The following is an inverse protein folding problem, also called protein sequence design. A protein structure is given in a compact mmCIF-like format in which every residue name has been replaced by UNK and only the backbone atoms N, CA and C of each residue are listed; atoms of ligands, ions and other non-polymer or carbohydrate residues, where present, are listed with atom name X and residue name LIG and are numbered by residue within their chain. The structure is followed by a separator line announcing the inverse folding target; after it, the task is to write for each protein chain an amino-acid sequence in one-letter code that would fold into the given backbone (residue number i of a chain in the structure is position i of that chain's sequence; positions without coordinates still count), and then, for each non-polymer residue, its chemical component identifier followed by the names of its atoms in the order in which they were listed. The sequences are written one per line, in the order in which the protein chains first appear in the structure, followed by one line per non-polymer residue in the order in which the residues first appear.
data_IF_733152690877
#
_entry.id   IF_733152690877
#
_cell.length_a   1.000
_cell.length_b   1.000
_cell.length_c   1.000
_cell.angle_alpha   90.00
_cell.angle_beta   90.00
_cell.angle_gamma   90.00
#
_symmetry.space_group_name_H-M   'P 1'
#
loop_
_entity.id
_entity.type
_entity.pdbx_description
1 polymer ?
#
# COMPACT_ATOMS: atom_id res chain seq x y z
N UNK A 1 30.11 4.11 15.57
CA UNK A 1 29.56 4.67 14.63
C UNK A 1 28.94 3.92 13.53
N UNK A 2 29.42 2.30 13.24
CA UNK A 2 28.69 1.34 12.50
C UNK A 2 27.24 0.68 12.96
N UNK A 3 27.39 0.83 14.25
CA UNK A 3 26.22 0.48 15.23
C UNK A 3 24.85 1.30 15.06
N UNK A 4 25.41 2.55 15.12
CA UNK A 4 24.53 3.63 15.30
C UNK A 4 23.95 4.01 13.80
N UNK A 5 24.46 4.18 12.87
CA UNK A 5 23.80 4.18 11.82
C UNK A 5 23.25 2.44 11.13
N UNK A 6 23.36 1.85 12.00
CA UNK A 6 22.96 0.06 11.77
C UNK A 6 21.34 0.41 12.33
N UNK A 7 21.08 1.03 13.64
CA UNK A 7 19.96 0.70 14.22
C UNK A 7 18.76 2.03 13.92
N UNK A 8 19.88 3.39 13.28
CA UNK A 8 18.58 4.27 12.49
C UNK A 8 17.99 3.63 11.05
N UNK A 9 18.48 3.03 10.45
CA UNK A 9 18.58 2.00 9.10
C UNK A 9 17.32 0.75 9.47
N UNK A 10 17.57 0.10 10.59
CA UNK A 10 16.50 -0.83 11.10
C UNK A 10 15.71 -0.39 11.84
N UNK A 11 15.50 1.03 12.65
CA UNK A 11 14.13 2.37 12.88
C UNK A 11 13.05 2.67 11.53
N UNK A 12 13.96 2.88 10.34
CA UNK A 12 13.65 3.37 8.65
C UNK A 12 13.23 2.13 8.34
N UNK A 13 13.81 0.77 8.45
CA UNK A 13 13.03 -0.29 7.50
C UNK A 13 11.74 -0.67 8.25
N UNK A 14 11.98 -0.79 9.80
CA UNK A 14 10.69 -1.46 10.78
C UNK A 14 9.30 -0.37 10.12
N UNK A 15 9.41 0.66 10.10
CA UNK A 15 8.34 1.96 9.60
C UNK A 15 8.13 1.77 8.41
N UNK A 16 9.12 1.57 7.31
CA UNK A 16 8.27 1.48 6.02
C UNK A 16 7.55 -0.03 5.61
N UNK A 17 8.32 -1.13 6.57
CA UNK A 17 7.47 -2.42 6.81
C UNK A 17 5.91 -2.18 7.68
N UNK A 18 5.98 -1.25 8.22
CA UNK A 18 4.60 -0.96 8.85
C UNK A 18 3.67 -0.07 7.90
N UNK A 19 4.17 0.72 6.87
CA UNK A 19 3.07 1.41 6.23
C UNK A 19 3.07 0.65 5.24
N UNK A 20 3.86 -0.18 4.96
CA UNK A 20 3.46 -1.35 4.09
C UNK A 20 2.31 -2.26 3.75
N UNK A 21 2.55 -2.97 5.14
CA UNK A 21 1.03 -3.70 5.60
C UNK A 21 0.14 -2.56 5.66
N UNK A 22 -0.37 -1.35 6.33
CA UNK A 22 -1.02 -0.63 6.02
C UNK A 22 -1.28 -0.51 4.77
N UNK A 23 -0.79 -0.47 3.71
CA UNK A 23 -1.20 -0.34 2.18
C UNK A 23 -1.94 -1.41 1.89
N UNK A 24 -1.79 -2.96 2.56
CA UNK A 24 -2.14 -4.36 2.07
C UNK A 24 -3.35 -4.21 3.17
N UNK A 25 -3.95 -3.70 4.12
CA UNK A 25 -5.03 -3.49 4.60
C UNK A 25 -5.79 -2.91 4.21
N UNK A 26 -5.35 -1.16 3.60
CA UNK A 26 -6.36 -0.66 2.84
C UNK A 26 -6.86 -0.94 1.83
N UNK A 27 -5.69 -1.95 1.11
CA UNK A 27 -6.51 -2.54 -0.46
C UNK A 27 -7.14 -3.68 0.15
N UNK A 28 -7.07 -4.57 0.77
CA UNK A 28 -7.96 -5.66 1.31
C UNK A 28 -9.68 -5.02 1.79
N UNK A 29 -9.51 -3.71 2.47
CA UNK A 29 -10.60 -2.80 3.09
C UNK A 29 -11.49 -2.64 1.80
N UNK A 30 -10.50 -1.45 0.83
CA UNK A 30 -11.31 -1.41 -0.66
C UNK A 30 -11.97 -2.70 -1.46
N UNK A 31 -11.24 -3.46 -1.41
CA UNK A 31 -12.06 -4.77 -2.19
C UNK A 31 -13.29 -5.06 -1.28
N UNK A 32 -13.20 -5.50 0.06
CA UNK A 32 -14.10 -5.38 0.48
C UNK A 32 -15.34 -4.79 0.57
N UNK A 33 -15.10 -3.29 0.31
CA UNK A 33 -16.39 -2.23 0.15
C UNK A 33 -16.81 -2.33 -1.42
N UNK A 34 -16.07 -2.46 -2.32
CA UNK A 34 -15.95 -3.14 -3.89
C UNK A 34 -17.37 -4.51 -3.60
N UNK A 35 -16.77 -5.49 -2.69
CA UNK A 35 -17.73 -6.87 -2.80
C UNK A 35 -18.97 -6.42 -1.83
N UNK A 36 -19.23 -5.28 -1.17
CA UNK A 36 -20.44 -5.20 -0.81
C UNK A 36 -21.08 -4.44 -1.55
N UNK A 37 -20.98 -3.59 -2.44
CA UNK A 37 -21.39 -2.16 -3.32
C UNK A 37 -21.75 -2.59 -5.02
N UNK A 38 -20.71 -2.96 -5.35
CA UNK A 38 -20.51 -2.99 -6.61
C UNK A 38 -20.86 -4.32 -7.01
N UNK A 39 -21.04 -5.72 -6.56
CA UNK A 39 -21.36 -6.86 -6.90
C UNK A 39 -20.48 -7.84 -7.99
N UNK A 40 -19.23 -7.59 -7.41
CA UNK A 40 -18.34 -8.62 -8.13
C UNK A 40 -18.51 -9.78 -9.09
N UNK A 41 -18.18 -9.94 -9.87
CA UNK A 41 -18.15 -11.42 -10.89
C UNK A 41 -16.49 -11.54 -10.34
N UNK A 42 -15.86 -12.23 -9.89
CA UNK A 42 -14.58 -12.61 -9.41
C UNK A 42 -14.11 -13.70 -10.59
N UNK A 43 -13.34 -14.15 -11.57
CA UNK A 43 -12.46 -14.45 -12.08
C UNK A 43 -11.33 -15.42 -11.58
N UNK A 44 -10.96 -16.28 -11.67
CA UNK A 44 -9.99 -17.42 -11.58
C UNK A 44 -8.50 -17.06 -10.69
N UNK A 45 -8.00 -15.83 -11.11
CA UNK A 45 -6.87 -15.27 -11.35
C UNK A 45 -6.98 -14.59 -9.89
N UNK A 46 -7.53 -14.54 -8.89
CA UNK A 46 -7.36 -13.95 -7.58
C UNK A 46 -7.64 -14.61 -6.62
N UNK A 47 -6.69 -14.74 -5.66
CA UNK A 47 -6.77 -15.84 -4.26
C UNK A 47 -7.90 -15.87 -3.72
N UNK A 48 -9.30 -16.18 -4.17
CA UNK A 48 -10.61 -15.78 -2.90
C UNK A 48 -11.64 -16.54 -3.92
N UNK A 49 -12.50 -17.08 -3.85
CA UNK A 49 -13.22 -18.01 -4.02
C UNK A 49 -14.64 -17.63 -3.39
N UNK A 50 -15.19 -16.70 -3.65
CA UNK A 50 -16.82 -16.64 -2.90
C UNK A 50 -17.64 -16.44 -4.15
N UNK A 51 -18.84 -17.13 -4.03
CA UNK A 51 -19.95 -16.95 -4.99
C UNK A 51 -21.27 -16.14 -4.09
N UNK A 52 -21.10 -15.01 -4.07
CA UNK A 52 -22.11 -14.31 -3.69
C UNK A 52 -23.21 -14.17 -5.89
N UNK A 53 -24.48 -14.71 -5.95
CA UNK A 53 -25.17 -14.37 -7.01
C UNK A 53 -24.92 -13.14 -7.20
N UNK A 54 -24.33 -12.90 -8.44
CA UNK A 54 -24.80 -11.64 -9.19
C UNK A 54 -25.91 -10.98 -9.21
N UNK A 55 -26.95 -11.12 -8.47
CA UNK A 55 -28.37 -11.29 -9.07
C UNK A 55 -28.93 -9.58 -8.54
N UNK A 56 -29.14 -8.67 -9.51
CA UNK A 56 -29.32 -7.41 -8.86
C UNK A 56 -30.36 -6.65 -7.82
N UNK A 57 -30.86 -8.16 -7.29
CA UNK A 57 -31.61 -7.86 -6.25
C UNK A 57 -31.35 -7.95 -5.07
N UNK A 58 -30.06 -9.07 -4.25
CA UNK A 58 -29.15 -9.07 -3.16
C UNK A 58 -28.77 -7.72 -3.64
N UNK A 59 -27.65 -7.43 -4.58
CA UNK A 59 -27.31 -6.37 -4.65
C UNK A 59 -28.00 -4.97 -4.08
N UNK A 60 -28.68 -4.68 -4.61
CA UNK A 60 -30.03 -3.55 -4.15
C UNK A 60 -30.25 -3.58 -2.79
N UNK A 61 -30.59 -5.03 -2.28
CA UNK A 61 -30.71 -4.63 -1.03
C UNK A 61 -29.49 -4.24 -0.38
N UNK A 62 -28.16 -5.23 -0.41
CA UNK A 62 -27.09 -4.44 0.12
C UNK A 62 -26.91 -2.66 -0.10
N UNK A 63 -26.84 -2.29 -0.87
CA UNK A 63 -26.64 -0.80 -1.10
C UNK A 63 -27.79 -0.30 -0.43
N UNK A 64 -29.07 -0.98 -0.34
CA UNK A 64 -30.10 0.05 1.09
C UNK A 64 -30.03 -0.11 2.01
N UNK A 65 -29.31 -1.24 2.27
CA UNK A 65 -29.26 -1.38 3.40
C UNK A 65 -27.66 -0.70 4.40
N UNK A 66 -27.12 -0.72 3.79
CA UNK A 66 -25.28 -0.09 3.53
C UNK A 66 -25.65 1.50 3.82
N UNK A 67 -26.13 1.64 3.13
CA UNK A 67 -26.66 3.49 2.84
C UNK A 67 -25.09 4.43 2.38
N UNK A 68 -25.36 5.28 2.31
CA UNK A 68 -25.03 6.73 1.79
C UNK A 68 -22.96 6.30 2.85
N UNK A 69 -23.22 5.88 3.97
CA UNK A 69 -22.27 5.72 5.03
C UNK A 69 -20.74 4.71 4.57
N UNK A 70 -21.12 3.97 3.11
CA UNK A 70 -20.31 2.80 2.57
C UNK A 70 -19.35 3.76 1.50
N UNK A 71 -19.88 4.74 1.03
CA UNK A 71 -19.32 5.30 -0.28
C UNK A 71 -18.49 6.86 0.63
N UNK A 72 -18.83 7.26 1.17
CA UNK A 72 -17.86 8.07 2.83
C UNK A 72 -16.44 7.27 2.98
N UNK A 73 -16.86 5.93 3.22
CA UNK A 73 -16.07 5.20 3.87
C UNK A 73 -14.70 4.32 2.54
N UNK A 74 -15.57 4.08 1.23
CA UNK A 74 -14.35 4.40 0.38
C UNK A 74 -13.35 5.01 -0.32
N UNK A 75 -14.39 6.50 -0.44
CA UNK A 75 -13.28 7.49 -0.23
C UNK A 75 -11.91 7.65 0.49
N UNK A 76 -12.50 7.71 2.08
CA UNK A 76 -11.88 7.93 3.23
C UNK A 76 -10.31 6.25 3.58
N UNK A 77 -10.60 5.45 2.81
CA UNK A 77 -9.86 4.58 2.48
C UNK A 77 -8.86 4.61 1.40
N UNK A 78 -9.66 5.01 0.19
CA UNK A 78 -8.59 5.44 -0.85
C UNK A 78 -7.75 6.53 -0.95
N UNK A 79 -8.07 7.29 -0.34
CA UNK A 79 -7.57 9.06 0.11
C UNK A 79 -6.13 8.52 0.85
N UNK A 80 -6.47 7.37 2.05
CA UNK A 80 -5.84 6.50 3.31
C UNK A 80 -4.27 6.31 2.37
N UNK A 81 -4.92 4.98 1.40
CA UNK A 81 -3.94 4.45 0.48
C UNK A 81 -2.70 5.39 0.00
N UNK A 82 -3.64 6.30 -0.86
CA UNK A 82 -2.65 7.02 -2.10
C UNK A 82 -1.80 7.78 -1.12
N UNK A 83 -1.90 8.93 0.08
CA UNK A 83 -1.42 9.41 0.93
C UNK A 83 -0.30 8.15 1.90
N UNK A 84 -1.10 7.00 2.30
CA UNK A 84 0.26 6.21 2.63
C UNK A 84 1.42 5.89 1.87
N UNK A 85 1.06 5.73 0.67
CA UNK A 85 1.95 5.01 -0.84
C UNK A 85 2.85 6.54 -0.91
N UNK A 86 2.32 7.77 -1.19
CA UNK A 86 2.92 9.38 -0.93
C UNK A 86 3.97 9.05 0.02
N UNK A 87 3.71 9.33 1.13
CA UNK A 87 4.45 9.58 1.87
C UNK A 87 5.90 8.62 1.92
N UNK A 88 5.99 7.20 1.24
CA UNK A 88 6.86 6.21 1.14
C UNK A 88 7.89 6.63 0.45
N UNK A 89 7.24 7.71 -0.52
CA UNK A 89 8.46 8.08 -1.72
C UNK A 89 8.87 9.93 -1.49
N UNK A 90 8.40 10.32 -0.28
CA UNK A 90 8.98 11.61 -0.28
C UNK A 90 10.21 11.98 -0.03
N UNK A 91 10.63 12.64 -0.50
CA UNK A 91 12.08 13.29 -0.45
C UNK A 91 12.10 13.80 1.01
N UNK A 92 13.95 13.67 1.47
CA UNK A 92 14.05 13.42 2.84
C UNK A 92 13.93 14.98 3.24
N UNK A 93 12.73 15.40 4.31
CA UNK A 93 12.84 16.37 4.79
C UNK A 93 12.44 16.00 6.56
N UNK A 94 13.31 16.88 7.12
CA UNK A 94 14.19 16.90 8.50
C UNK A 94 13.54 16.12 9.18
N UNK A 95 11.85 16.10 8.54
CA UNK A 95 10.73 16.04 10.03
C UNK A 95 10.59 14.34 9.58
N UNK A 96 11.07 13.99 8.46
CA UNK A 96 10.15 12.48 7.80
C UNK A 96 11.39 11.50 7.60
N UNK A 97 11.47 10.95 8.71
CA UNK A 97 12.59 10.30 8.89
C UNK A 97 12.30 8.48 8.00
N UNK A 98 10.88 8.45 7.91
CA UNK A 98 10.34 6.90 7.54
C UNK A 98 10.34 6.60 6.03
N UNK A 99 10.70 7.91 5.19
CA UNK A 99 10.62 7.88 3.64
C UNK A 99 11.79 6.44 3.04
N UNK A 100 11.60 5.83 2.00
CA UNK A 100 12.50 5.28 1.33
C UNK A 100 13.66 6.05 1.02
N UNK A 101 13.29 7.15 0.03
CA UNK A 101 14.11 8.54 -0.15
C UNK A 101 15.35 8.17 0.93
N UNK A 102 15.06 8.59 2.32
CA UNK A 102 15.69 8.68 3.19
C UNK A 102 16.34 7.68 3.90
N UNK A 103 16.06 6.52 3.69
CA UNK A 103 16.99 5.19 3.88
C UNK A 103 17.99 5.31 3.07
N UNK A 104 17.09 5.38 1.77
CA UNK A 104 18.58 4.58 0.78
C UNK A 104 19.93 5.56 0.70
N UNK A 105 19.30 6.96 1.01
CA UNK A 105 20.43 8.23 1.45
C UNK A 105 21.28 7.98 2.73
N UNK A 106 20.70 7.59 3.84
CA UNK A 106 21.85 7.02 5.01
C UNK A 106 22.45 5.84 4.78
N UNK A 107 21.69 4.64 3.82
CA UNK A 107 22.46 3.39 3.05
C UNK A 107 23.76 4.25 2.18
N UNK A 108 23.38 4.83 1.06
CA UNK A 108 24.41 5.19 0.30
C UNK A 108 25.42 6.08 1.02
N UNK A 109 25.15 7.27 1.86
CA UNK A 109 26.58 7.95 2.47
C UNK A 109 27.35 7.11 3.26
N UNK A 110 27.30 6.01 3.87
CA UNK A 110 27.60 5.15 4.64
C UNK A 110 28.05 3.47 4.26
N UNK A 111 27.92 3.83 2.77
CA UNK A 111 28.59 1.97 2.12
C UNK A 111 29.69 1.74 2.72
N UNK A 112 30.62 2.76 3.03
CA UNK A 112 31.85 2.20 3.34
C UNK A 112 32.06 1.95 4.99
N UNK A 113 31.47 1.52 5.56
CA UNK A 113 31.19 0.85 6.50
C UNK A 113 30.67 -0.42 6.62
N UNK A 114 29.45 -1.01 6.02
CA UNK A 114 29.24 -2.26 5.71
C UNK A 114 30.09 -3.23 4.82
N UNK A 115 30.11 -4.04 5.39
CA UNK A 115 30.94 -5.58 4.93
C UNK A 115 30.38 -6.31 3.68
N UNK A 116 29.15 -5.79 3.44
CA UNK A 116 28.73 -6.47 2.06
C UNK A 116 28.05 -5.17 0.93
N UNK A 117 28.67 -4.25 0.81
CA UNK A 117 28.86 -3.52 0.10
C UNK A 117 28.01 -3.25 -0.70
N UNK A 118 28.09 -4.48 -2.18
CA UNK A 118 28.20 -4.53 -3.20
C UNK A 118 26.58 -4.99 -3.38
N UNK A 119 26.16 -6.53 -2.69
CA UNK A 119 24.63 -6.74 -3.07
C UNK A 119 23.55 -5.65 -2.35
N UNK A 120 24.37 -4.84 -1.44
CA UNK A 120 23.18 -3.53 -0.93
C UNK A 120 23.61 -2.60 -1.89
N UNK A 121 24.62 -2.26 -2.25
CA UNK A 121 24.50 -1.50 -3.62
C UNK A 121 23.17 -1.80 -4.96
N UNK A 122 23.25 -3.20 -5.24
CA UNK A 122 22.87 -3.82 -6.53
C UNK A 122 21.43 -3.47 -6.15
N UNK A 123 20.89 -3.77 -4.75
CA UNK A 123 19.07 -3.94 -4.29
C UNK A 123 19.07 -2.03 -4.45
N UNK A 124 20.02 -1.16 -3.86
CA UNK A 124 19.60 0.44 -4.25
C UNK A 124 20.00 0.84 -5.53
N UNK A 125 20.54 0.04 -6.12
CA UNK A 125 20.33 0.58 -7.91
C UNK A 125 19.42 -0.22 -8.81
N UNK A 126 19.08 -1.21 -8.40
CA UNK A 126 17.60 -1.70 -8.83
C UNK A 126 16.47 -0.57 -8.03
N UNK A 127 16.01 -0.37 -7.28
CA UNK A 127 15.30 0.50 -6.82
C UNK A 127 15.25 1.85 -7.67
N UNK A 128 16.56 2.47 -7.88
CA UNK A 128 16.46 3.90 -8.31
C UNK A 128 16.08 3.75 -9.73
N UNK A 129 16.57 2.43 -10.40
CA UNK A 129 16.27 2.06 -11.60
C UNK A 129 14.70 2.09 -11.99
N UNK A 130 14.19 1.18 -10.89
CA UNK A 130 12.48 1.21 -11.13
C UNK A 130 11.59 2.61 -10.61
N UNK A 131 12.50 3.44 -9.50
CA UNK A 131 11.74 4.76 -9.21
C UNK A 131 11.73 5.57 -10.67
N UNK A 132 12.78 5.46 -11.75
CA UNK A 132 12.96 6.33 -12.95
C UNK A 132 11.81 5.75 -13.90
N UNK A 133 11.68 4.31 -14.21
CA UNK A 133 10.81 3.70 -14.76
C UNK A 133 8.83 3.80 -14.34
N UNK A 134 9.12 4.89 -12.83
CA UNK A 134 7.73 5.15 -12.38
C UNK A 134 7.26 6.39 -11.82
N UNK A 135 8.13 6.95 -12.55
CA UNK A 135 8.59 8.38 -11.88
C UNK A 135 7.01 9.59 -11.90
N UNK A 136 6.52 9.43 -13.54
CA UNK A 136 5.34 10.14 -13.91
C UNK A 136 4.24 9.60 -12.96
N UNK A 137 3.86 8.69 -12.63
CA UNK A 137 3.26 7.61 -11.55
C UNK A 137 3.60 8.26 -10.11
N UNK A 138 4.32 8.23 -9.35
CA UNK A 138 5.43 8.46 -8.15
C UNK A 138 4.42 9.82 -8.18
N UNK A 139 4.77 11.17 -9.09
CA UNK A 139 4.67 12.19 -8.95
C UNK A 139 2.85 12.29 -8.90
N UNK A 140 2.19 11.86 -10.06
CA UNK A 140 1.06 11.97 -9.83
C UNK A 140 0.46 11.49 -8.11
N UNK A 141 0.58 11.10 -8.18
CA UNK A 141 0.24 10.53 -6.35
C UNK A 141 0.44 11.23 -5.31
N UNK A 142 1.82 11.89 -5.45
CA UNK A 142 2.54 12.88 -5.11
C UNK A 142 1.56 14.27 -4.87
N UNK A 143 1.30 14.77 -6.43
CA UNK A 143 0.05 15.53 -6.71
C UNK A 143 -1.02 15.38 -6.02
N UNK A 144 -1.66 14.46 -6.28
CA UNK A 144 -3.21 13.85 -5.37
C UNK A 144 -2.55 14.22 -3.80
N UNK A 145 -1.59 13.81 -3.08
CA UNK A 145 -1.41 14.12 -1.44
C UNK A 145 -2.01 15.53 -1.56
N UNK A 146 -0.73 16.65 -2.35
CA UNK A 146 -0.78 17.98 -2.14
C UNK A 146 -2.24 18.77 -2.41
N UNK A 147 -3.19 18.13 -3.11
CA UNK A 147 -4.36 18.60 -3.48
C UNK A 147 -5.55 17.82 -2.09
N UNK A 148 -4.99 16.67 -1.78
CA UNK A 148 -6.26 16.42 -1.24
C UNK A 148 -5.99 16.97 0.33
N UNK A 149 -4.90 17.32 0.45
CA UNK A 149 -4.59 17.70 1.48
C UNK A 149 -4.44 19.33 1.96
N UNK A 150 -4.93 19.67 0.23
CA UNK A 150 -5.03 21.33 0.66
C UNK A 150 -6.41 21.78 0.28
N UNK A 151 -7.40 20.53 0.32
CA UNK A 151 -8.51 20.93 0.13
C UNK A 151 -9.06 19.83 1.53
N UNK A 152 -8.91 20.50 2.98
CA UNK A 152 -9.49 20.08 3.99
C UNK A 152 -11.36 20.19 3.70
N UNK A 153 -12.14 20.71 2.79
CA UNK A 153 -13.23 20.41 2.20
C UNK A 153 -13.77 19.35 1.46
N UNK A 154 -14.38 19.03 2.45
CA UNK A 154 -15.04 17.39 2.42
C UNK A 154 -16.12 17.48 0.51
N UNK A 155 -15.64 18.69 -0.21
CA UNK A 155 -16.79 18.86 -1.32
C UNK A 155 -16.44 18.47 -2.33
N UNK A 156 -15.25 18.46 -2.72
CA UNK A 156 -14.50 17.89 -4.06
C UNK A 156 -14.12 16.69 -4.48
N UNK A 157 -15.01 15.98 -5.09
CA UNK A 157 -14.07 14.71 -5.50
C UNK A 157 -12.54 14.85 -6.37
N UNK A 158 -12.13 14.39 -5.85
CA UNK A 158 -10.24 14.55 -6.31
C UNK A 158 -10.25 13.39 -7.30
N UNK A 159 -10.63 13.70 -8.48
CA UNK A 159 -10.64 12.89 -9.74
C UNK A 159 -9.25 12.52 -10.40
N UNK A 160 -8.37 13.15 -9.73
CA UNK A 160 -7.13 12.76 -10.49
C UNK A 160 -6.67 11.52 -10.72
N UNK A 161 -7.33 10.68 -9.61
CA UNK A 161 -6.83 8.92 -9.22
C UNK A 161 -7.83 8.41 -10.51
N UNK A 162 -8.38 8.94 -10.95
CA UNK A 162 -9.33 7.97 -11.59
C UNK A 162 -9.31 7.33 -12.84
N UNK A 163 -8.19 7.89 -13.53
CA UNK A 163 -7.35 7.03 -14.55
C UNK A 163 -6.29 5.85 -13.91
N UNK A 164 -6.19 5.97 -12.46
CA UNK A 164 -4.76 4.90 -12.27
C UNK A 164 -5.43 3.85 -11.91
N UNK A 165 -4.50 2.66 -12.65
CA UNK A 165 -5.15 1.23 -12.11
C UNK A 165 -4.73 0.89 -10.87
N UNK A 166 -6.15 -0.40 -10.77
CA UNK A 166 -4.69 -1.24 -9.81
C UNK A 166 -3.73 -1.73 -10.07
N UNK A 167 -3.22 -1.99 -11.34
CA UNK A 167 -1.92 -2.50 -11.73
C UNK A 167 -0.74 -1.74 -11.22
N UNK A 168 -0.82 -0.60 -11.35
CA UNK A 168 -0.01 0.85 -11.39
C UNK A 168 0.53 0.61 -9.84
N UNK A 169 -0.97 0.54 -8.95
CA UNK A 169 -0.35 0.70 -7.73
C UNK A 169 0.02 -0.78 -6.76
N UNK A 170 -0.03 -2.28 -7.58
CA UNK A 170 0.56 -2.77 -7.11
C UNK A 170 1.74 -2.65 -7.51
N UNK A 171 2.40 -2.39 -8.93
CA UNK A 171 3.72 -2.46 -8.93
C UNK A 171 4.66 -1.35 -8.52
N UNK A 172 3.53 -0.43 -7.52
CA UNK A 172 4.51 0.23 -6.80
C UNK A 172 4.75 0.14 -5.52
N UNK A 173 4.17 -0.51 -4.97
CA UNK A 173 4.06 -2.11 -3.66
C UNK A 173 4.92 -3.08 -3.81
N UNK A 174 5.52 -3.69 -5.33
CA UNK A 174 6.29 -4.47 -5.51
C UNK A 174 7.63 -4.13 -5.24
N UNK A 175 7.73 -2.80 -5.85
CA UNK A 175 9.27 -1.85 -5.91
C UNK A 175 9.14 -1.41 -4.35
N UNK A 176 8.47 -1.28 -3.58
CA UNK A 176 8.75 -1.20 -2.47
C UNK A 176 9.15 -2.55 -1.37
N UNK A 177 8.27 -3.63 -1.70
CA UNK A 177 8.59 -5.47 -1.00
C UNK A 177 9.90 -5.30 -1.59
N UNK A 178 10.45 -5.68 -3.00
CA UNK A 178 11.52 -6.06 -3.22
C UNK A 178 12.62 -5.26 -2.47
N UNK A 179 12.52 -3.85 -2.99
CA UNK A 179 13.69 -3.32 -1.81
C UNK A 179 13.60 -3.48 -0.20
N UNK A 180 12.53 -3.66 0.72
CA UNK A 180 12.40 -4.20 1.85
C UNK A 180 13.09 -5.34 2.39
N UNK A 181 12.76 -5.82 1.23
CA UNK A 181 13.08 -7.70 1.45
C UNK A 181 14.86 -7.76 1.19
N UNK A 182 14.84 -6.91 0.27
CA UNK A 182 16.47 -7.19 -0.33
C UNK A 182 17.58 -6.52 1.07
N UNK A 183 17.06 -5.22 1.63
CA UNK A 183 17.69 -4.77 2.55
C UNK A 183 17.39 -5.13 3.99
N UNK A 184 16.43 -5.80 3.86
CA UNK A 184 16.56 -6.35 5.42
C UNK A 184 17.40 -7.33 6.30
N UNK A 185 17.64 -8.08 4.99
CA UNK A 185 18.53 -9.31 5.31
C UNK A 185 20.15 -8.50 5.56
N UNK A 186 20.07 -7.35 5.46
CA UNK A 186 21.81 -7.26 5.96
C UNK A 186 21.53 -6.20 7.14
N UNK A 187 20.26 -6.18 7.81
CA UNK A 187 20.05 -5.38 8.71
C UNK A 187 19.47 -6.39 10.19
N UNK A 188 19.55 -7.94 9.78
CA UNK A 188 18.74 -9.15 10.54
C UNK A 188 17.34 -8.45 11.11
N UNK A 189 16.89 -8.27 10.28
CA UNK A 189 15.15 -7.45 10.53
C UNK A 189 14.75 -8.99 9.07
N UNK A 190 13.18 -9.25 9.85
CA UNK A 190 12.61 -9.57 8.72
C UNK A 190 11.97 -8.70 8.20
N UNK A 191 11.80 -9.43 6.47
CA UNK A 191 11.33 -7.87 5.75
C UNK A 191 9.44 -8.32 5.58
N UNK A 192 9.10 -8.04 4.52
CA UNK A 192 7.45 -8.39 4.32
C UNK A 192 7.58 -9.69 3.96
N UNK A 193 6.87 -10.88 4.81
CA UNK A 193 6.72 -12.17 4.12
C UNK A 193 5.50 -12.42 3.50
N UNK A 194 5.27 -13.37 2.78
CA UNK A 194 4.05 -13.55 2.30
C UNK A 194 3.32 -14.41 3.04
N UNK A 195 3.98 -14.93 3.81
CA UNK A 195 2.98 -15.90 4.81
C UNK A 195 2.36 -14.45 5.69
N UNK A 196 2.92 -13.49 6.18
CA UNK A 196 1.92 -12.52 6.61
C UNK A 196 0.74 -11.54 5.51
N UNK A 197 0.89 -11.52 4.68
CA UNK A 197 0.12 -11.18 3.60
C UNK A 197 -1.08 -11.67 3.68
N UNK A 198 -0.48 -13.16 3.14
CA UNK A 198 -1.76 -14.62 2.90
C UNK A 198 -2.62 -14.59 4.15
N UNK A 199 -1.76 -14.19 5.58
CA UNK A 199 -3.12 -14.87 6.87
C UNK A 199 -3.73 -13.10 6.70
N UNK A 200 -3.20 -12.11 6.41
CA UNK A 200 -4.18 -11.01 6.28
C UNK A 200 -5.50 -10.78 5.41
N UNK A 201 -5.21 -10.94 4.42
CA UNK A 201 -5.87 -11.79 3.29
C UNK A 201 -6.99 -12.62 3.19
N UNK A 202 -6.42 -14.09 4.06
CA UNK A 202 -7.59 -14.79 4.71
C UNK A 202 -8.40 -14.43 5.40
N UNK A 203 -7.22 -13.63 6.89
CA UNK A 203 -8.91 -12.98 7.74
C UNK A 203 -9.63 -11.83 7.25
N UNK A 204 -9.50 -11.11 6.14
CA UNK A 204 -10.19 -9.84 5.30
C UNK A 204 -11.27 -11.03 5.03
N UNK A 205 -11.20 -12.43 4.29
CA UNK A 205 -11.85 -13.06 3.23
C UNK A 205 -13.04 -13.90 3.83
N UNK A 206 -12.59 -14.13 5.44
CA UNK A 206 -13.25 -14.69 6.07
C UNK A 206 -14.53 -13.93 6.54
N UNK A 207 -14.00 -12.49 7.09
CA UNK A 207 -14.72 -11.68 7.84
C UNK A 207 -15.69 -11.57 6.26
N UNK A 208 -15.31 -10.52 5.23
CA UNK A 208 -16.17 -10.11 4.42
C UNK A 208 -17.40 -11.62 3.96
N UNK A 209 -17.25 -12.77 4.07
CA UNK A 209 -18.04 -14.14 3.84
C UNK A 209 -19.08 -14.05 4.68
N UNK A 210 -18.14 -14.03 6.18
CA UNK A 210 -19.64 -13.86 7.05
C UNK A 210 -20.65 -12.60 7.09
N UNK A 211 -19.72 -11.30 6.84
CA UNK A 211 -20.45 -10.38 6.21
C UNK A 211 -21.45 -10.42 5.69
N UNK A 212 -21.51 -10.87 4.04
CA UNK A 212 -21.98 -11.22 3.46
C UNK A 212 -23.46 -12.17 3.60
N UNK A 213 -23.35 -13.25 4.09
CA UNK A 213 -24.17 -14.45 4.78
C UNK A 213 -25.05 -13.44 5.76
N UNK A 214 -24.69 -12.85 6.18
CA UNK A 214 -25.69 -11.75 7.29
C UNK A 214 -26.28 -10.83 6.58
N UNK A 215 -25.65 -10.29 5.60
CA UNK A 215 -26.60 -9.20 4.96
C UNK A 215 -27.14 -10.02 3.80
N UNK A 216 -27.46 -11.29 3.64
CA UNK A 216 -28.66 -11.91 2.72
C UNK A 216 -29.38 -12.93 2.96
N UNK A 217 -29.47 -12.95 4.61
CA UNK A 217 -30.57 -13.05 5.82
C UNK A 217 -31.83 -12.36 5.64
#
# INVERSE_FOLDING_TARGET
MKEAVSNKIKSQLSKIIEAYFELVRLELDNFRLVLLIDGVKIDNETLVHVTTSGCDDKINKRRKLLGETFYSQKKDITDSFFLTLAKLFDEPKRNQPNSIPVMVSTISKNYHIFEKTEKLKVAISTYEESLIKNIDLINLIKEHRDKCLAHNDNKSQCNHLDSLSTNETRRLMDIIKNLVNSVSSFFDLIGISESDINKMSNESFKKNTELLKTLEK
#
